data_IF_799037639545
#
_entry.id   IF_799037639545
#
_cell.length_a   1.000
_cell.length_b   1.000
_cell.length_c   1.000
_cell.angle_alpha   90.00
_cell.angle_beta   90.00
_cell.angle_gamma   90.00
#
_symmetry.space_group_name_H-M   'P 1'
#
loop_
_entity.id
_entity.type
_entity.pdbx_description
1 polymer ?
#
# COMPACT_ATOMS: atom_id res chain seq x y z
N UNK A 1 -4.45 -17.65 20.84
CA UNK A 1 -3.42 -17.17 20.24
C UNK A 1 -3.17 -16.56 19.24
N UNK A 2 -2.86 -15.41 18.94
CA UNK A 2 -3.13 -14.76 17.85
C UNK A 2 -2.11 -15.11 16.22
N UNK A 3 -2.59 -15.85 15.57
CA UNK A 3 -1.54 -16.87 14.25
C UNK A 3 -0.23 -15.73 13.83
N UNK A 4 -0.63 -14.73 13.70
CA UNK A 4 0.16 -13.43 13.13
C UNK A 4 0.63 -12.66 14.10
N UNK A 5 2.07 -12.35 13.83
CA UNK A 5 2.15 -10.92 14.57
C UNK A 5 2.47 -9.74 14.50
N UNK A 6 1.99 -8.33 14.79
CA UNK A 6 1.12 -7.24 14.41
C UNK A 6 2.54 -6.40 13.11
N UNK A 7 3.87 -7.27 13.11
CA UNK A 7 5.18 -7.33 12.71
C UNK A 7 4.19 -7.57 10.94
N UNK A 8 4.13 -9.14 11.29
CA UNK A 8 4.15 -9.52 10.17
C UNK A 8 2.83 -9.40 9.47
N UNK A 9 1.90 -9.13 10.00
CA UNK A 9 0.32 -8.65 9.51
C UNK A 9 0.85 -7.02 8.53
N UNK A 10 1.38 -6.18 9.17
CA UNK A 10 1.86 -5.07 8.61
C UNK A 10 2.69 -5.52 6.95
N UNK A 11 3.93 -6.08 7.35
CA UNK A 11 4.30 -6.51 6.29
C UNK A 11 3.64 -7.16 5.12
N UNK A 12 2.57 -8.30 5.61
CA UNK A 12 2.07 -8.68 4.43
C UNK A 12 1.46 -7.58 3.70
N UNK A 13 0.64 -6.91 4.48
CA UNK A 13 -0.21 -5.36 3.96
C UNK A 13 1.10 -5.33 2.63
N UNK A 14 1.81 -4.08 3.31
CA UNK A 14 2.81 -3.70 2.33
C UNK A 14 3.30 -4.41 1.07
N UNK A 15 3.57 -5.43 1.43
CA UNK A 15 4.05 -6.49 0.29
C UNK A 15 3.22 -6.51 -0.70
N UNK A 16 1.45 -6.74 -0.59
CA UNK A 16 0.88 -7.03 -1.37
C UNK A 16 0.36 -5.13 -1.33
N UNK A 17 0.61 -4.06 -1.06
CA UNK A 17 0.33 -3.08 -2.07
C UNK A 17 1.73 -2.85 -2.95
N UNK A 18 2.73 -2.90 -2.99
CA UNK A 18 3.97 -3.04 -3.54
C UNK A 18 3.66 -4.24 -5.41
N UNK A 19 3.09 -5.33 -4.72
CA UNK A 19 2.68 -6.35 -6.08
C UNK A 19 1.62 -5.27 -6.65
N UNK A 20 0.26 -4.90 -6.03
CA UNK A 20 -0.97 -4.76 -6.15
C UNK A 20 -0.53 -3.17 -7.30
N UNK A 21 0.70 -2.40 -6.74
CA UNK A 21 0.97 -1.07 -7.77
C UNK A 21 1.63 -1.56 -9.10
N UNK A 22 2.60 -2.64 -8.93
CA UNK A 22 2.80 -3.16 -10.15
C UNK A 22 1.89 -3.56 -11.08
N UNK A 23 1.06 -4.64 -10.48
CA UNK A 23 -0.08 -4.91 -11.64
C UNK A 23 -0.58 -4.06 -12.01
N UNK A 24 -1.17 -2.56 -11.32
CA UNK A 24 -1.82 -1.64 -11.83
C UNK A 24 -0.31 -0.63 -12.72
N UNK A 25 0.38 -0.61 -12.78
CA UNK A 25 1.36 -0.02 -13.88
C UNK A 25 1.52 -1.32 -14.91
N UNK A 26 1.47 -2.51 -14.79
CA UNK A 26 1.29 -3.43 -16.12
C UNK A 26 0.20 -3.45 -16.99
N UNK A 27 -1.36 -3.17 -16.27
CA UNK A 27 -2.65 -3.01 -16.51
C UNK A 27 -2.62 -1.45 -17.21
N UNK A 28 -2.13 -0.58 -16.74
CA UNK A 28 -2.06 0.84 -17.15
C UNK A 28 -1.12 1.04 -19.01
N UNK A 29 -0.65 -0.16 -18.76
CA UNK A 29 0.65 -0.02 -20.02
C UNK A 29 -0.21 -0.60 -20.83
N UNK A 30 -0.74 -1.99 -20.79
CA UNK A 30 -1.12 -2.91 -21.88
C UNK A 30 -2.62 -2.50 -22.18
N UNK A 31 -3.53 -1.87 -21.42
CA UNK A 31 -4.79 -0.91 -22.01
C UNK A 31 -4.15 0.33 -22.24
N UNK A 32 -3.05 0.86 -22.75
CA UNK A 32 -2.77 2.09 -23.40
C UNK A 32 -3.54 3.20 -22.37
N UNK A 33 -3.76 3.39 -21.13
CA UNK A 33 -4.07 4.36 -20.95
C UNK A 33 -3.38 5.61 -20.84
N UNK A 34 -3.75 6.78 -21.46
CA UNK A 34 -2.62 7.71 -21.47
C UNK A 34 -2.61 8.76 -19.50
N UNK A 35 -1.31 8.51 -19.12
CA UNK A 35 -1.29 8.38 -17.50
C UNK A 35 -1.28 10.14 -17.22
N UNK A 36 -0.94 10.55 -18.28
CA UNK A 36 -0.98 11.80 -18.04
C UNK A 36 -2.37 12.87 -18.08
N UNK A 37 -3.29 12.34 -18.72
CA UNK A 37 -4.27 12.68 -19.26
C UNK A 37 -5.15 11.90 -17.64
N UNK A 38 -5.09 10.97 -17.57
CA UNK A 38 -5.64 10.27 -16.69
C UNK A 38 -5.19 10.13 -14.65
N UNK A 39 -4.51 10.80 -14.99
CA UNK A 39 -3.70 11.40 -13.44
C UNK A 39 -4.61 11.14 -12.30
N UNK A 40 -5.55 12.28 -12.47
CA UNK A 40 -6.34 12.48 -11.26
C UNK A 40 -7.56 11.05 -10.74
N UNK A 41 -7.72 10.37 -12.11
CA UNK A 41 -8.05 8.98 -12.15
C UNK A 41 -7.65 7.91 -11.42
N UNK A 42 -6.03 7.76 -12.07
CA UNK A 42 -5.35 6.59 -10.75
C UNK A 42 -5.06 6.90 -9.92
N UNK A 43 -4.68 8.15 -9.27
CA UNK A 43 -4.98 8.86 -7.79
C UNK A 43 -6.00 7.89 -7.28
N UNK A 44 -7.36 8.52 -7.60
CA UNK A 44 -8.55 8.08 -6.89
C UNK A 44 -8.31 6.37 -6.95
N UNK A 45 -7.96 5.82 -8.11
CA UNK A 45 -8.15 4.03 -7.92
C UNK A 45 -7.16 3.69 -6.78
N UNK A 46 -5.94 4.23 -6.64
CA UNK A 46 -5.18 3.84 -5.96
C UNK A 46 -5.39 4.36 -3.92
N UNK A 47 -6.10 5.40 -3.88
CA UNK A 47 -6.63 5.91 -2.69
C UNK A 47 -8.28 4.57 -2.72
N UNK A 48 -8.96 4.46 -3.65
CA UNK A 48 -10.04 3.13 -3.62
C UNK A 48 -9.33 1.91 -3.49
N UNK A 49 -8.09 1.32 -3.99
CA UNK A 49 -7.20 0.35 -3.34
C UNK A 49 -7.02 0.20 -1.74
N UNK A 50 -6.43 1.24 -1.46
CA UNK A 50 -6.12 1.41 -0.16
C UNK A 50 -7.33 1.31 0.86
N UNK A 51 -8.11 1.84 0.35
CA UNK A 51 -9.43 1.87 1.55
C UNK A 51 -9.71 0.48 1.43
N UNK A 52 -10.57 -0.30 0.44
CA UNK A 52 -11.12 -1.18 0.29
C UNK A 52 -9.83 -2.44 0.86
N UNK A 53 -8.46 -2.36 0.55
CA UNK A 53 -7.67 -3.27 1.49
C UNK A 53 -7.90 -3.06 3.01
N UNK A 54 -8.39 -1.75 3.45
CA UNK A 54 -8.31 -1.71 5.02
C UNK A 54 -9.61 -2.34 5.25
N UNK A 55 -10.45 -1.85 4.93
CA UNK A 55 -12.04 -2.73 5.15
C UNK A 55 -12.08 -4.39 4.71
N UNK A 56 -11.63 -4.95 3.90
CA UNK A 56 -11.28 -6.16 3.73
C UNK A 56 -10.39 -6.73 4.84
N UNK A 57 -8.97 -6.26 5.34
CA UNK A 57 -8.34 -7.13 6.50
C UNK A 57 -9.32 -6.72 7.93
N UNK A 58 -10.32 -5.59 7.61
CA UNK A 58 -11.10 -5.26 9.23
C UNK A 58 -12.18 -6.11 9.11
N UNK A 59 -12.84 -6.44 8.10
CA UNK A 59 -13.86 -7.33 7.68
C UNK A 59 -13.24 -9.09 8.20
N UNK A 60 -12.14 -9.06 7.89
CA UNK A 60 -11.38 -10.44 7.66
C UNK A 60 -11.22 -10.73 9.39
N UNK A 61 -10.79 -9.75 10.09
CA UNK A 61 -10.64 -9.36 11.64
C UNK A 61 -11.87 -9.51 12.51
N UNK A 62 -13.02 -9.23 12.13
CA UNK A 62 -14.13 -9.64 12.63
C UNK A 62 -14.92 -10.79 12.35
N UNK A 63 -14.43 -11.52 11.59
CA UNK A 63 -15.93 -12.62 11.15
C UNK A 63 -15.64 -13.40 12.41
N UNK A 64 -16.87 -14.50 12.32
CA UNK A 64 -16.95 -15.38 13.40
C UNK A 64 -16.13 -16.30 14.14
N UNK A 65 -14.51 -17.03 13.26
CA UNK A 65 -13.93 -17.73 13.60
C UNK A 65 -13.00 -16.74 14.10
N UNK A 66 -12.68 -15.45 13.78
CA UNK A 66 -11.42 -14.51 14.25
C UNK A 66 -12.02 -14.19 15.73
N UNK A 67 -13.54 -13.77 16.17
CA UNK A 67 -14.28 -13.63 17.14
C UNK A 67 -13.77 -14.37 18.33
N UNK A 68 -14.12 -16.01 18.14
CA UNK A 68 -14.11 -16.82 18.85
C UNK A 68 -13.02 -17.36 19.10
N UNK A 69 -11.82 -17.34 18.50
CA UNK A 69 -10.55 -17.47 18.78
C UNK A 69 -9.79 -16.23 19.45
N UNK A 70 -10.27 -15.04 19.74
CA UNK A 70 -10.04 -14.14 20.50
C UNK A 70 -8.95 -13.34 20.05
N UNK A 71 -8.82 -13.86 18.45
CA UNK A 71 -7.71 -12.95 17.54
C UNK A 71 -7.81 -11.68 17.33
N UNK A 72 -7.76 -10.39 17.75
CA UNK A 72 -7.87 -9.33 17.57
C UNK A 72 -6.54 -8.35 16.78
N UNK A 73 -6.99 -8.22 15.33
CA UNK A 73 -6.50 -7.67 14.53
C UNK A 73 -6.72 -6.33 14.50
N UNK A 74 -5.78 -5.55 15.75
CA UNK A 74 -6.26 -4.40 15.48
C UNK A 74 -5.22 -2.99 14.43
N UNK A 75 -5.39 -3.33 13.40
CA UNK A 75 -5.01 -2.80 11.87
C UNK A 75 -5.25 -0.92 12.38
N UNK A 76 -4.86 -0.64 12.29
CA UNK A 76 -5.04 1.20 12.11
C UNK A 76 -4.99 1.68 10.58
N UNK A 77 -5.91 2.09 10.39
CA UNK A 77 -6.30 2.69 9.30
C UNK A 77 -5.21 4.18 8.61
N UNK A 78 -4.84 4.81 9.64
CA UNK A 78 -3.81 5.90 9.61
C UNK A 78 -2.27 4.57 8.37
N UNK A 79 -1.88 3.60 9.38
CA UNK A 79 -0.54 2.62 8.88
C UNK A 79 -1.12 1.82 7.48
N UNK A 80 -2.55 1.62 7.35
CA UNK A 80 -2.89 1.01 6.37
C UNK A 80 -2.56 1.87 5.02
N UNK A 81 -2.93 3.15 4.95
CA UNK A 81 -2.90 4.53 4.73
C UNK A 81 -1.46 4.45 3.92
N UNK A 82 -1.00 4.91 4.96
CA UNK A 82 1.02 5.82 5.11
C UNK A 82 1.33 4.31 4.23
N UNK A 83 1.45 2.94 4.21
CA UNK A 83 1.97 1.72 3.92
C UNK A 83 1.05 1.50 2.42
N UNK A 84 0.21 1.94 2.31
CA UNK A 84 -0.39 1.92 0.47
C UNK A 84 0.47 2.60 -0.24
N UNK A 85 0.32 4.14 0.28
CA UNK A 85 0.80 5.18 -0.45
C UNK A 85 1.98 5.13 -0.59
N UNK A 86 2.96 4.56 0.17
CA UNK A 86 4.36 4.56 0.06
C UNK A 86 4.87 3.48 -0.79
N UNK A 87 3.87 2.17 -0.80
CA UNK A 87 4.34 1.00 -1.66
C UNK A 87 4.13 1.40 -3.08
N UNK A 88 2.79 2.26 -3.14
CA UNK A 88 2.62 3.14 -4.76
C UNK A 88 3.60 3.87 -5.16
N UNK A 89 3.94 4.83 -4.27
CA UNK A 89 4.94 5.64 -4.57
C UNK A 89 6.01 5.29 -5.37
N UNK A 90 6.64 4.07 -4.48
CA UNK A 90 7.84 3.19 -4.40
C UNK A 90 8.08 2.85 -5.94
N UNK A 91 6.73 2.16 -6.05
CA UNK A 91 6.92 1.86 -7.20
C UNK A 91 6.44 2.55 -8.74
N UNK A 92 5.83 3.53 -8.67
CA UNK A 92 5.72 4.12 -9.85
C UNK A 92 6.73 5.56 -9.68
N UNK A 93 7.10 5.70 -8.50
CA UNK A 93 8.75 6.81 -8.96
C UNK A 93 9.65 6.19 -9.73
N UNK A 94 9.87 5.25 -10.13
CA UNK A 94 10.81 4.23 -11.13
C UNK A 94 10.43 4.43 -12.07
N UNK A 95 9.19 4.44 -12.85
CA UNK A 95 8.47 4.97 -14.51
C UNK A 95 8.01 6.79 -13.97
N UNK A 96 8.41 7.32 -13.51
CA UNK A 96 8.26 8.94 -13.42
C UNK A 96 7.99 9.76 -14.21
N UNK A 97 8.57 9.49 -15.61
CA UNK A 97 8.21 10.12 -16.46
C UNK A 97 6.56 9.55 -17.03
N UNK A 98 6.73 8.71 -17.02
CA UNK A 98 5.04 8.26 -17.24
C UNK A 98 3.67 8.51 -16.29
N UNK A 99 4.10 8.86 -14.72
CA UNK A 99 3.68 9.01 -13.65
C UNK A 99 3.67 10.47 -12.56
N UNK A 100 4.68 11.15 -13.72
CA UNK A 100 5.39 12.50 -12.79
C UNK A 100 3.92 13.30 -11.80
N UNK A 101 2.12 13.71 -12.34
CA UNK A 101 1.85 13.65 -11.85
C UNK A 101 1.16 13.15 -10.05
N UNK A 102 0.89 12.12 -10.42
CA UNK A 102 0.73 11.20 -9.64
C UNK A 102 1.71 10.80 -8.31
N UNK A 103 2.90 10.44 -9.14
CA UNK A 103 4.25 10.74 -7.98
C UNK A 103 4.80 11.74 -7.19
N UNK A 104 4.55 12.81 -7.94
CA UNK A 104 4.31 14.12 -6.83
C UNK A 104 3.09 14.43 -5.78
N UNK A 105 1.66 14.32 -6.14
CA UNK A 105 0.54 13.81 -5.22
C UNK A 105 1.24 12.83 -3.94
N UNK A 106 1.37 11.55 -4.40
CA UNK A 106 1.81 10.64 -3.39
C UNK A 106 3.28 11.28 -2.71
N UNK A 107 4.11 11.62 -3.28
CA UNK A 107 5.20 12.58 -2.10
C UNK A 107 5.14 13.42 -1.08
N UNK A 108 4.26 14.39 -1.92
CA UNK A 108 3.43 15.40 -0.91
C UNK A 108 2.42 14.58 0.33
N UNK A 109 1.41 13.66 0.12
CA UNK A 109 1.12 13.15 0.52
C UNK A 109 2.12 12.81 1.90
N UNK A 110 2.79 11.81 1.65
CA UNK A 110 4.22 11.11 2.60
C UNK A 110 4.69 12.30 2.95
N UNK A 111 4.86 13.57 3.03
CA UNK A 111 5.88 14.24 3.45
C UNK A 111 5.21 15.30 4.38
N UNK A 112 3.89 14.69 4.58
CA UNK A 112 2.67 15.11 5.38
C UNK A 112 3.21 15.32 6.92
N UNK A 113 3.12 16.42 7.80
CA UNK A 113 3.02 16.05 9.39
C UNK A 113 2.56 14.91 10.09
N UNK A 114 1.53 15.02 9.46
CA UNK A 114 0.69 13.67 10.38
C UNK A 114 1.40 12.51 9.69
N UNK A 115 2.00 12.30 9.12
CA UNK A 115 2.79 11.17 8.34
C UNK A 115 4.34 10.61 9.39
N UNK A 116 4.67 11.69 10.18
CA UNK A 116 5.90 11.78 10.82
C UNK A 116 6.21 10.07 11.30
N UNK A 117 4.81 9.60 12.16
CA UNK A 117 4.94 8.81 13.15
C UNK A 117 4.84 7.60 12.10
N UNK A 118 4.19 7.44 11.40
CA UNK A 118 3.80 6.38 10.61
C UNK A 118 5.29 5.88 9.87
N UNK A 119 6.08 7.18 9.28
CA UNK A 119 7.44 7.23 8.74
C UNK A 119 8.13 6.22 10.03
N UNK A 120 8.57 6.93 10.22
CA UNK A 120 9.66 6.47 12.13
C UNK A 120 9.04 4.79 11.73
N UNK A 121 7.97 4.70 12.44
CA UNK A 121 7.81 3.23 12.98
C UNK A 121 7.62 2.25 11.74
N UNK A 122 7.63 2.01 10.83
CA UNK A 122 7.67 1.36 9.52
C UNK A 122 8.65 1.31 8.49
N UNK A 123 10.01 2.51 8.97
CA UNK A 123 11.07 2.10 8.38
C UNK A 123 11.95 1.26 8.42
N UNK A 124 12.07 0.07 9.10
CA UNK A 124 12.92 -1.12 9.02
C UNK A 124 12.10 -1.64 8.34
N UNK A 125 10.63 -2.24 8.45
CA UNK A 125 9.14 -3.11 7.75
C UNK A 125 9.28 -2.60 5.94
N UNK A 126 9.28 -1.24 5.61
CA UNK A 126 9.46 -1.21 4.41
C UNK A 126 10.20 -1.46 3.77
N UNK A 127 12.02 -1.61 4.03
CA UNK A 127 13.17 -1.57 3.59
C UNK A 127 12.98 -3.77 3.91
N UNK A 128 12.54 -3.94 4.95
CA UNK A 128 12.64 -5.70 4.65
C UNK A 128 11.65 -5.97 3.62
N UNK A 129 9.93 -6.02 3.48
CA UNK A 129 9.17 -6.07 2.86
C UNK A 129 9.89 -5.79 1.09
N UNK A 130 10.97 -4.40 0.83
CA UNK A 130 10.91 -4.26 -0.44
C UNK A 130 12.52 -5.24 -0.96
N UNK A 131 13.23 -5.47 0.38
CA UNK A 131 14.17 -6.79 0.09
C UNK A 131 13.35 -7.99 -0.22
N UNK A 132 12.21 -8.34 0.30
CA UNK A 132 11.78 -9.66 -0.07
C UNK A 132 10.79 -9.59 -1.50
N UNK A 133 11.04 -8.14 -2.09
CA UNK A 133 10.29 -7.97 -3.42
C UNK A 133 10.99 -7.69 -4.61
N UNK A 134 12.48 -8.17 -4.58
CA UNK A 134 13.15 -7.74 -5.26
C UNK A 134 13.52 -9.00 -6.44
N UNK A 135 13.30 -10.08 -5.72
CA UNK A 135 12.93 -11.55 -6.30
C UNK A 135 11.55 -11.41 -7.63
N UNK A 136 10.59 -10.74 -7.13
CA UNK A 136 9.19 -10.41 -8.07
C UNK A 136 9.32 -10.03 -8.93
N UNK A 137 10.54 -9.80 -9.62
CA UNK A 137 10.80 -8.35 -11.29
C UNK A 137 10.68 -7.28 -11.24
N UNK A 138 11.49 -6.54 -11.63
CA UNK A 138 11.60 -4.98 -11.64
C UNK A 138 11.27 -4.71 -12.98
#
# INVERSE_FOLDING_TARGET
>A
MGLNTEHTVYLNVYQNFVLTAMKMHRYIRTWGINTIKNSAFIERAIQQIILHTYTSIRNKGSNHVARVSAGRCEILKTHVNWLGTHAFYTVLARKSFCYAAVVRHLKFDLCLPRQRVSRRRFRSLVKEGLASMTHITF
#
